data_IF_214331723039
#
_entry.id   IF_214331723039
#
_cell.length_a   1.000
_cell.length_b   1.000
_cell.length_c   1.000
_cell.angle_alpha   90.00
_cell.angle_beta   90.00
_cell.angle_gamma   90.00
#
_symmetry.space_group_name_H-M   'P 1'
#
loop_
_entity.id
_entity.type
_entity.pdbx_description
1 polymer ?
#
# COMPACT_ATOMS: atom_id res chain seq x y z
N UNK A 1 40.40 -36.35 -29.60
CA UNK A 1 40.25 -34.75 -29.08
C UNK A 1 38.89 -34.48 -29.08
N UNK A 2 38.09 -34.30 -30.05
CA UNK A 2 36.62 -34.49 -29.63
C UNK A 2 35.62 -34.24 -28.61
N UNK A 3 35.80 -35.52 -28.00
CA UNK A 3 35.20 -35.87 -26.95
C UNK A 3 35.23 -34.73 -25.51
N UNK A 4 36.33 -34.16 -25.39
CA UNK A 4 37.31 -33.51 -24.44
C UNK A 4 36.51 -32.09 -24.84
N UNK A 5 36.35 -31.81 -25.94
CA UNK A 5 35.82 -30.33 -26.60
C UNK A 5 34.37 -30.35 -26.44
N UNK A 6 33.63 -31.49 -26.29
CA UNK A 6 32.09 -31.49 -26.25
C UNK A 6 31.84 -31.43 -25.02
N UNK A 7 32.69 -31.59 -24.04
CA UNK A 7 32.30 -32.18 -22.38
C UNK A 7 32.58 -31.00 -21.97
N UNK A 8 33.65 -29.84 -22.31
CA UNK A 8 34.31 -28.77 -22.00
C UNK A 8 33.31 -27.18 -22.14
N UNK A 9 32.43 -27.36 -23.41
CA UNK A 9 31.51 -26.68 -23.94
C UNK A 9 29.90 -26.93 -23.31
N UNK A 10 30.16 -28.29 -23.25
CA UNK A 10 28.53 -28.63 -22.20
C UNK A 10 28.66 -27.61 -21.10
N UNK A 11 29.85 -27.74 -20.17
CA UNK A 11 30.10 -27.29 -18.54
C UNK A 11 30.35 -25.84 -18.74
N UNK A 12 30.39 -25.11 -19.94
CA UNK A 12 30.43 -23.95 -20.13
C UNK A 12 28.99 -23.71 -20.15
N UNK A 13 28.30 -24.39 -21.04
CA UNK A 13 27.36 -23.44 -21.43
C UNK A 13 25.59 -23.61 -20.34
N UNK A 14 26.22 -24.83 -19.42
CA UNK A 14 25.46 -25.11 -18.04
C UNK A 14 25.87 -23.91 -17.08
N UNK A 15 26.82 -23.81 -16.88
CA UNK A 15 27.64 -22.69 -15.86
C UNK A 15 26.81 -21.19 -16.36
N UNK A 16 26.85 -20.60 -17.74
CA UNK A 16 26.31 -19.35 -18.27
C UNK A 16 25.23 -19.51 -17.82
N UNK A 17 23.83 -20.84 -18.38
CA UNK A 17 22.76 -20.48 -18.20
C UNK A 17 22.22 -20.56 -16.71
N UNK A 18 23.03 -21.40 -15.59
CA UNK A 18 22.92 -21.27 -14.13
C UNK A 18 22.79 -19.92 -13.55
N UNK A 19 24.02 -18.64 -14.14
CA UNK A 19 24.25 -18.01 -13.69
C UNK A 19 23.51 -17.07 -14.10
N UNK A 20 22.65 -16.62 -15.41
CA UNK A 20 22.34 -15.96 -16.21
C UNK A 20 20.43 -16.30 -15.60
N UNK A 21 20.03 -17.46 -15.25
CA UNK A 21 18.55 -17.54 -14.56
C UNK A 21 18.56 -17.17 -12.84
N UNK A 22 19.95 -17.45 -12.13
CA UNK A 22 20.27 -16.63 -10.76
C UNK A 22 19.44 -15.74 -11.03
N UNK A 23 19.98 -14.40 -11.30
CA UNK A 23 19.44 -13.18 -11.39
C UNK A 23 18.05 -12.88 -11.40
N UNK A 24 17.26 -13.47 -12.50
CA UNK A 24 15.77 -13.60 -12.71
C UNK A 24 15.29 -14.40 -11.43
N UNK A 25 15.79 -14.99 -11.06
CA UNK A 25 15.10 -16.08 -9.79
C UNK A 25 14.83 -15.33 -8.53
N UNK A 26 16.39 -14.05 -8.25
CA UNK A 26 16.43 -13.32 -7.36
C UNK A 26 15.58 -12.19 -7.57
N UNK A 27 15.52 -11.68 -8.17
CA UNK A 27 14.65 -10.50 -8.70
C UNK A 27 13.03 -10.72 -8.13
N UNK A 28 12.58 -11.78 -8.72
CA UNK A 28 11.22 -12.36 -8.46
C UNK A 28 11.01 -12.68 -7.00
N UNK A 29 12.60 -13.68 -5.84
CA UNK A 29 12.04 -14.02 -5.12
C UNK A 29 11.97 -12.34 -4.22
N UNK A 30 13.04 -11.59 -4.37
CA UNK A 30 13.25 -10.30 -3.58
C UNK A 30 11.81 -9.33 -4.24
N UNK A 31 11.27 -9.23 -4.95
CA UNK A 31 10.30 -8.74 -5.58
C UNK A 31 9.14 -9.27 -4.72
N UNK A 32 8.98 -10.59 -4.58
CA UNK A 32 7.65 -11.08 -3.91
C UNK A 32 7.57 -10.73 -2.45
N UNK A 33 8.87 -11.40 -1.96
CA UNK A 33 8.49 -10.99 -0.47
C UNK A 33 8.85 -10.00 -0.01
N UNK A 34 9.63 -9.02 -0.66
CA UNK A 34 9.99 -7.26 -0.08
C UNK A 34 8.06 -6.68 -0.49
N UNK A 35 7.39 -7.12 -1.38
CA UNK A 35 6.19 -6.78 -1.25
C UNK A 35 5.33 -7.12 -0.28
N UNK A 36 5.49 -8.46 0.17
CA UNK A 36 4.70 -9.45 1.13
C UNK A 36 5.08 -8.60 2.60
N UNK A 37 6.76 -8.42 2.63
CA UNK A 37 7.10 -7.95 3.63
C UNK A 37 6.34 -6.05 4.16
N UNK A 38 6.57 -5.36 2.82
CA UNK A 38 5.91 -4.14 2.81
C UNK A 38 4.33 -4.06 3.03
N UNK A 39 4.06 -4.54 2.54
CA UNK A 39 2.24 -5.24 2.89
C UNK A 39 2.09 -5.28 4.49
N UNK A 40 2.63 -6.38 4.89
CA UNK A 40 2.64 -6.61 6.28
C UNK A 40 2.85 -5.56 7.44
N UNK A 41 4.22 -4.92 7.36
CA UNK A 41 4.55 -3.72 7.74
C UNK A 41 3.18 -2.75 7.90
N UNK A 42 2.89 -2.65 7.00
CA UNK A 42 2.00 -1.44 6.14
C UNK A 42 0.41 -2.05 7.02
N UNK A 43 0.20 -2.86 7.15
CA UNK A 43 -0.85 -3.69 7.95
C UNK A 43 -0.42 -3.31 9.60
N UNK A 44 0.55 -3.63 10.27
CA UNK A 44 0.66 -3.79 11.45
C UNK A 44 1.06 -1.94 11.91
N UNK A 45 1.30 -0.73 10.91
CA UNK A 45 1.44 0.37 11.44
C UNK A 45 0.18 1.28 11.07
N UNK A 46 -0.97 0.34 10.88
CA UNK A 46 -2.22 0.87 10.60
C UNK A 46 -2.78 0.22 12.13
N UNK A 47 -2.77 -1.37 12.19
CA UNK A 47 -3.11 -1.71 13.42
C UNK A 47 -2.37 -0.95 14.93
N UNK A 48 -1.51 -0.50 14.71
CA UNK A 48 -1.12 0.62 15.93
C UNK A 48 -1.09 1.53 16.13
N UNK A 49 -1.51 2.32 14.89
CA UNK A 49 -2.47 3.76 15.07
C UNK A 49 -3.91 3.46 15.47
N UNK A 50 -4.25 2.74 14.88
CA UNK A 50 -5.99 2.34 15.76
C UNK A 50 -5.81 2.12 17.06
N UNK A 51 -5.06 0.79 17.62
CA UNK A 51 -4.83 0.68 19.09
C UNK A 51 -3.77 1.50 19.65
N UNK A 52 -3.34 2.56 19.11
CA UNK A 52 -2.63 3.81 20.25
C UNK A 52 -4.32 5.28 20.82
N UNK A 53 -5.09 4.54 19.82
CA UNK A 53 -6.36 5.15 20.29
C UNK A 53 -6.49 5.53 21.73
N UNK A 54 -7.14 6.20 22.59
CA UNK A 54 -7.64 6.12 24.10
C UNK A 54 -9.16 5.48 23.21
N UNK A 55 -9.90 5.06 24.59
CA UNK A 55 -11.18 4.61 24.54
C UNK A 55 -11.82 6.10 23.88
N UNK A 56 -11.59 7.19 24.81
CA UNK A 56 -12.68 8.23 24.62
C UNK A 56 -12.69 8.69 22.58
N UNK A 57 -11.48 8.38 21.94
CA UNK A 57 -10.58 8.49 20.44
C UNK A 57 -11.60 7.90 19.56
N UNK A 58 -11.41 6.52 20.30
CA UNK A 58 -12.11 5.59 19.39
C UNK A 58 -13.90 5.57 18.85
N UNK A 59 -14.25 6.16 20.16
CA UNK A 59 -15.57 6.52 20.52
C UNK A 59 -16.02 7.77 19.26
N UNK A 60 -15.36 9.00 19.36
CA UNK A 60 -15.53 9.53 18.37
C UNK A 60 -15.03 9.66 17.10
N UNK A 61 -14.20 8.91 16.45
CA UNK A 61 -13.93 7.94 15.42
C UNK A 61 -15.54 6.99 15.34
N UNK A 62 -15.97 6.54 15.79
CA UNK A 62 -17.12 5.60 14.96
C UNK A 62 -18.31 6.74 14.82
N UNK A 63 -18.47 7.70 15.74
CA UNK A 63 -19.54 8.87 15.13
C UNK A 63 -19.23 9.63 14.04
N UNK A 64 -18.05 10.49 13.99
CA UNK A 64 -17.13 10.76 12.93
C UNK A 64 -17.48 9.95 11.31
N UNK A 65 -17.16 8.84 11.61
CA UNK A 65 -17.08 7.65 10.47
C UNK A 65 -18.59 7.66 10.16
N UNK A 66 -19.46 7.18 11.02
CA UNK A 66 -20.80 7.64 10.62
C UNK A 66 -21.46 8.71 9.54
N UNK A 67 -20.97 9.92 10.37
CA UNK A 67 -20.94 11.32 9.54
C UNK A 67 -20.65 11.38 8.42
N UNK A 68 -19.08 11.31 8.57
CA UNK A 68 -18.48 11.23 7.17
C UNK A 68 -18.86 10.72 5.69
N UNK A 69 -18.86 9.15 6.56
CA UNK A 69 -19.61 8.73 5.51
C UNK A 69 -20.85 9.01 5.03
N UNK A 70 -21.59 9.18 5.57
CA UNK A 70 -22.99 9.73 4.80
C UNK A 70 -23.16 11.09 4.23
N UNK A 71 -22.41 11.60 4.70
CA UNK A 71 -21.61 13.24 3.74
C UNK A 71 -21.04 12.45 2.66
N UNK A 72 -20.29 11.95 2.65
CA UNK A 72 -19.95 11.68 1.56
C UNK A 72 -20.57 10.76 0.19
N UNK A 73 -21.78 9.98 0.73
CA UNK A 73 -22.22 9.35 -0.06
C UNK A 73 -23.59 9.80 -0.26
N UNK A 74 -23.77 11.24 -0.13
CA UNK A 74 -25.38 11.95 -0.35
C UNK A 74 -24.99 11.80 -1.99
N UNK A 75 -26.09 11.76 -2.58
CA UNK A 75 -25.98 12.05 -4.28
C UNK A 75 -25.27 13.61 -4.72
N UNK A 76 -25.29 14.59 -3.87
CA UNK A 76 -24.71 15.57 -4.04
C UNK A 76 -23.58 16.06 -3.63
N UNK A 77 -22.85 15.23 -3.37
CA UNK A 77 -21.60 15.11 -2.57
C UNK A 77 -20.23 13.69 -3.37
N UNK A 78 -21.52 12.98 -4.84
CA UNK A 78 -20.31 12.13 -5.34
C UNK A 78 -19.77 12.96 -6.32
N UNK A 79 -18.68 11.92 -6.81
CA UNK A 79 -17.72 12.50 -7.67
C UNK A 79 -17.62 12.22 -9.07
N UNK A 80 -18.37 13.33 -10.13
CA UNK A 80 -18.44 12.44 -11.10
C UNK A 80 -17.28 11.77 -11.68
N UNK A 81 -17.70 10.76 -12.30
CA UNK A 81 -16.16 9.68 -12.99
C UNK A 81 -17.56 9.03 -14.27
N UNK A 82 -16.13 8.91 -15.88
CA UNK A 82 -16.77 8.59 -16.73
C UNK A 82 -16.93 7.01 -16.55
N UNK A 83 -18.54 6.83 -17.10
CA UNK A 83 -18.70 5.10 -16.60
C UNK A 83 -19.93 4.68 -15.32
N UNK A 84 -19.87 6.02 -14.72
CA UNK A 84 -20.26 5.92 -13.35
C UNK A 84 -21.74 6.80 -13.18
N UNK A 85 -22.76 6.69 -14.38
CA UNK A 85 -23.94 7.71 -14.28
C UNK A 85 -24.31 8.33 -13.00
N UNK A 86 -24.50 7.79 -11.57
CA UNK A 86 -24.51 8.26 -10.57
C UNK A 86 -23.52 8.81 -9.76
N UNK A 87 -22.48 8.86 -10.18
CA UNK A 87 -21.08 9.69 -9.89
C UNK A 87 -20.23 8.08 -8.80
N UNK A 88 -19.26 8.22 -8.46
CA UNK A 88 -18.34 7.09 -7.19
C UNK A 88 -18.33 8.48 -5.69
N UNK A 89 -18.68 7.17 -4.80
CA UNK A 89 -18.36 7.33 -3.41
C UNK A 89 -17.17 9.07 -3.25
N UNK A 90 -16.69 10.09 -2.75
CA UNK A 90 -16.46 10.92 -2.56
C UNK A 90 -15.25 10.58 -1.44
N UNK A 91 -13.86 9.89 -1.94
CA UNK A 91 -13.35 9.55 -0.55
C UNK A 91 -12.32 10.85 -0.46
N UNK A 92 -12.28 12.07 -1.07
CA UNK A 92 -11.79 12.94 -0.51
C UNK A 92 -12.55 13.68 0.15
N UNK A 93 -13.66 13.95 0.01
CA UNK A 93 -14.65 14.44 1.41
C UNK A 93 -14.62 14.00 2.70
N UNK A 94 -14.22 12.33 2.54
CA UNK A 94 -14.44 11.38 3.65
C UNK A 94 -13.38 11.92 4.60
N UNK A 95 -12.18 11.74 3.71
CA UNK A 95 -10.28 11.66 4.71
C UNK A 95 -10.61 13.32 5.13
N UNK A 96 -11.04 14.33 4.64
CA UNK A 96 -10.78 15.91 4.84
C UNK A 96 -11.89 15.95 6.31
N UNK A 97 -13.17 15.39 5.89
CA UNK A 97 -14.12 15.25 7.23
C UNK A 97 -13.72 14.93 8.44
N UNK A 98 -12.57 13.43 8.14
CA UNK A 98 -12.41 12.70 9.67
C UNK A 98 -11.32 13.08 9.75
N UNK A 99 -10.04 13.86 9.51
CA UNK A 99 -9.35 14.76 9.60
C UNK A 99 -9.85 16.21 10.51
N UNK A 100 -10.77 16.93 9.97
CA UNK A 100 -11.25 17.91 10.30
C UNK A 100 -12.12 17.93 11.79
N UNK A 101 -12.29 16.94 12.04
CA UNK A 101 -12.96 15.88 13.31
C UNK A 101 -11.97 15.83 14.07
N UNK A 102 -11.12 15.78 13.87
CA UNK A 102 -9.74 15.55 14.92
C UNK A 102 -9.55 13.99 14.76
N UNK A 103 -10.27 13.21 14.19
CA UNK A 103 -9.94 11.56 13.42
C UNK A 103 -9.45 11.13 12.67
N UNK A 104 -8.42 11.67 11.95
CA UNK A 104 -7.66 11.45 10.58
C UNK A 104 -7.83 9.67 10.39
N UNK A 105 -7.82 9.69 8.68
CA UNK A 105 -7.63 8.38 8.41
C UNK A 105 -5.56 7.79 8.81
N UNK A 106 -5.42 6.41 9.09
CA UNK A 106 -4.15 6.19 9.13
C UNK A 106 -3.64 6.49 7.97
N UNK A 107 -3.48 6.55 6.63
CA UNK A 107 -3.31 7.13 5.59
C UNK A 107 -3.12 8.91 5.12
N UNK A 108 -4.13 9.81 5.83
CA UNK A 108 -4.03 11.17 6.06
C UNK A 108 -2.86 11.36 7.07
N UNK A 109 -3.48 10.44 8.41
CA UNK A 109 -1.88 10.49 9.12
C UNK A 109 -1.04 10.69 8.48
N UNK A 110 -0.38 9.53 7.98
CA UNK A 110 0.91 8.74 7.96
C UNK A 110 1.79 9.93 6.30
N UNK A 111 0.81 10.98 5.91
CA UNK A 111 0.87 11.52 5.17
C UNK A 111 1.34 12.68 5.74
N UNK A 112 0.51 12.92 6.88
CA UNK A 112 1.26 13.97 7.39
C UNK A 112 2.58 14.19 8.18
N UNK A 113 2.48 12.85 8.90
CA UNK A 113 3.67 12.89 9.51
C UNK A 113 5.88 12.75 8.22
N UNK A 114 5.06 12.18 7.07
CA UNK A 114 6.37 12.12 5.90
C UNK A 114 6.34 13.72 5.56
N UNK A 115 5.21 14.55 5.80
CA UNK A 115 5.05 15.90 5.56
C UNK A 115 5.95 16.96 6.58
N UNK A 116 6.14 16.59 7.63
CA UNK A 116 6.34 16.83 8.88
C UNK A 116 7.80 16.71 9.40
N UNK A 117 8.49 15.42 8.64
CA UNK A 117 9.84 15.10 8.48
C UNK A 117 10.20 15.58 7.19
N UNK A 118 9.78 15.93 6.31
CA UNK A 118 10.56 16.57 4.84
C UNK A 118 10.54 18.19 5.23
N UNK A 119 10.45 18.82 6.32
CA UNK A 119 10.18 19.92 6.67
C UNK A 119 11.21 20.54 8.45
N UNK A 120 11.52 19.37 8.62
CA UNK A 120 12.76 19.55 9.68
C UNK A 120 13.75 19.21 9.25
#
# INVERSE_FOLDING_TARGET
>A
MQIRTVKLRLFILTSIAIFLSSCSISDWYNGYYVERYAIKEAQKDREKYYNSESPEMQERRKQNQTYCLDLANKPENRVARAGYPNGVWNQGMFENCMEDRGTPTYETWAGMQKKNVMKS
#
